data_IF_316253977313
#
_entry.id   IF_316253977313
#
_cell.length_a   1.000
_cell.length_b   1.000
_cell.length_c   1.000
_cell.angle_alpha   90.00
_cell.angle_beta   90.00
_cell.angle_gamma   90.00
#
_symmetry.space_group_name_H-M   'P 1'
#
loop_
_entity.id
_entity.type
_entity.pdbx_description
1 polymer ?
#
# COMPACT_ATOMS: atom_id res chain seq x y z
N UNK A 1 -23.54 14.39 23.49
CA UNK A 1 -22.22 14.15 23.01
C UNK A 1 -21.00 14.59 23.56
N UNK A 2 -20.39 13.57 24.47
CA UNK A 2 -19.06 14.40 24.45
C UNK A 2 -18.28 15.36 23.46
N UNK A 3 -17.97 16.55 23.15
CA UNK A 3 -16.98 17.18 22.50
C UNK A 3 -15.72 16.43 22.15
N UNK A 4 -16.44 15.04 20.72
CA UNK A 4 -15.04 14.59 20.15
C UNK A 4 -14.81 15.31 19.62
N UNK A 5 -13.42 15.22 19.96
CA UNK A 5 -12.26 16.06 18.94
C UNK A 5 -11.94 15.39 17.25
N UNK A 6 -12.63 16.48 16.83
CA UNK A 6 -13.04 16.68 15.35
C UNK A 6 -11.80 16.08 14.38
N UNK A 7 -10.42 15.51 14.93
CA UNK A 7 -9.43 14.50 14.40
C UNK A 7 -9.08 12.79 15.05
N UNK A 8 -10.01 13.00 15.86
CA UNK A 8 -10.14 11.48 16.77
C UNK A 8 -11.69 10.56 16.10
N UNK A 9 -12.70 11.74 15.59
CA UNK A 9 -14.04 11.52 15.07
C UNK A 9 -14.46 11.56 15.72
N UNK A 10 -15.99 11.16 15.75
CA UNK A 10 -17.40 10.61 16.10
C UNK A 10 -17.54 9.12 15.46
N UNK A 11 -17.45 9.37 14.49
CA UNK A 11 -17.89 8.29 13.39
C UNK A 11 -16.86 7.72 12.21
N UNK A 12 -17.02 6.40 11.85
CA UNK A 12 -15.96 5.95 10.85
C UNK A 12 -16.01 6.36 9.44
N UNK A 13 -15.35 7.28 8.61
CA UNK A 13 -15.80 7.27 7.26
C UNK A 13 -15.99 5.94 6.54
N UNK A 14 -17.04 5.25 5.89
CA UNK A 14 -16.77 4.34 5.36
C UNK A 14 -15.67 4.03 4.85
N UNK A 15 -14.82 2.86 4.65
CA UNK A 15 -13.78 2.21 3.28
C UNK A 15 -12.84 3.51 3.77
N UNK A 16 -12.39 3.84 5.00
CA UNK A 16 -10.96 4.55 5.55
C UNK A 16 -11.14 3.86 7.03
N UNK A 17 -9.87 2.79 7.11
CA UNK A 17 -10.02 2.00 8.50
C UNK A 17 -8.80 2.52 8.90
N UNK A 18 -8.07 3.29 8.59
CA UNK A 18 -6.66 4.01 9.15
C UNK A 18 -7.32 4.98 10.04
N UNK A 19 -8.21 5.62 10.05
CA UNK A 19 -8.53 6.61 10.90
C UNK A 19 -8.86 6.37 12.50
N UNK A 20 -8.77 7.16 13.22
CA UNK A 20 -8.81 7.17 14.29
C UNK A 20 -10.01 7.23 14.86
N UNK A 21 -10.61 6.29 15.99
CA UNK A 21 -12.02 6.15 16.69
C UNK A 21 -12.06 6.95 18.36
N UNK A 22 -13.36 7.13 18.55
CA UNK A 22 -12.99 7.28 20.02
C UNK A 22 -12.13 6.69 20.80
N UNK A 23 -12.03 4.97 20.74
CA UNK A 23 -11.40 4.29 21.31
C UNK A 23 -9.92 4.17 21.92
N UNK A 24 -9.63 5.24 20.08
CA UNK A 24 -8.07 6.00 20.05
C UNK A 24 -7.77 6.91 21.08
N UNK A 25 -8.47 7.77 21.67
CA UNK A 25 -8.24 8.70 22.28
C UNK A 25 -7.18 8.39 23.50
N UNK A 26 -6.15 8.98 23.57
CA UNK A 26 -5.19 9.43 24.85
C UNK A 26 -5.77 9.92 25.94
N UNK A 27 -7.12 10.68 26.44
CA UNK A 27 -7.85 11.33 27.20
C UNK A 27 -6.41 12.26 27.43
N UNK A 28 -5.87 12.83 26.53
CA UNK A 28 -5.57 14.33 26.43
C UNK A 28 -5.34 14.82 25.47
N UNK A 29 -5.18 16.44 25.58
CA UNK A 29 -5.12 17.42 24.10
C UNK A 29 -3.73 17.01 23.69
N UNK A 30 -3.74 16.62 22.27
CA UNK A 30 -2.33 16.49 21.27
C UNK A 30 -2.36 17.85 20.58
N UNK A 31 -1.31 18.58 20.24
CA UNK A 31 -1.05 19.91 19.60
C UNK A 31 -0.99 19.16 18.18
N UNK A 32 -1.14 19.98 17.40
CA UNK A 32 -0.99 19.50 15.55
C UNK A 32 -0.85 21.06 15.01
N UNK A 33 0.00 20.66 14.07
CA UNK A 33 0.44 21.95 12.96
C UNK A 33 0.43 21.05 11.91
N UNK A 34 -0.30 21.94 11.00
CA UNK A 34 -0.45 21.99 9.59
C UNK A 34 0.91 22.29 9.10
N UNK A 35 1.20 21.08 8.25
CA UNK A 35 2.77 21.13 7.36
C UNK A 35 1.95 20.75 5.96
N UNK A 36 3.35 21.89 5.35
CA UNK A 36 3.20 22.02 3.72
C UNK A 36 4.47 21.92 3.26
N UNK A 37 5.03 20.96 2.69
CA UNK A 37 6.33 20.82 2.04
C UNK A 37 6.90 21.21 0.64
N UNK A 38 7.36 21.38 -0.14
CA UNK A 38 7.26 21.00 -1.68
C UNK A 38 8.85 20.54 -1.69
N UNK A 39 8.57 19.65 -2.35
CA UNK A 39 9.97 18.24 -2.58
C UNK A 39 10.87 18.90 -3.83
N UNK A 40 11.83 18.27 -3.79
CA UNK A 40 12.92 19.01 -4.75
C UNK A 40 12.41 19.28 -6.29
N UNK A 41 11.24 18.11 -6.79
CA UNK A 41 11.15 18.08 -7.82
C UNK A 41 9.90 18.89 -7.96
N UNK A 42 9.46 19.92 -7.00
CA UNK A 42 8.18 20.68 -7.13
C UNK A 42 6.92 20.03 -6.91
N UNK A 43 6.81 18.88 -6.53
CA UNK A 43 5.55 18.32 -5.79
C UNK A 43 5.27 18.70 -4.19
N UNK A 44 3.79 18.65 -4.39
CA UNK A 44 3.46 19.13 -2.98
C UNK A 44 3.34 18.12 -1.99
N UNK A 45 3.41 17.94 -0.75
CA UNK A 45 3.63 16.85 0.43
C UNK A 45 2.64 17.85 1.52
N UNK A 46 1.62 17.73 1.92
CA UNK A 46 0.66 18.34 3.10
C UNK A 46 0.68 16.77 3.95
N UNK A 47 0.65 17.19 5.59
CA UNK A 47 0.07 16.74 6.80
C UNK A 47 -0.26 17.23 8.18
N UNK A 48 -0.34 16.74 9.17
CA UNK A 48 -0.16 17.06 9.99
C UNK A 48 1.03 16.47 11.00
N UNK A 49 1.64 17.11 11.89
CA UNK A 49 2.64 17.51 12.28
C UNK A 49 1.78 17.00 13.82
N UNK A 50 2.09 15.99 14.68
CA UNK A 50 1.56 15.51 16.21
C UNK A 50 2.63 15.73 16.75
N UNK A 51 2.63 16.68 18.05
CA UNK A 51 3.56 17.03 19.06
C UNK A 51 2.86 16.66 20.49
N UNK A 52 3.81 16.12 21.18
CA UNK A 52 3.57 15.52 22.81
C UNK A 52 2.76 17.04 23.56
N UNK A 53 1.80 16.07 24.28
CA UNK A 53 1.08 17.08 25.24
C UNK A 53 1.87 17.98 26.02
N UNK A 54 1.02 19.16 26.44
CA UNK A 54 2.14 20.37 27.40
C UNK A 54 3.56 20.54 27.17
N UNK A 55 3.31 20.55 25.77
CA UNK A 55 4.62 21.66 25.29
C UNK A 55 6.25 20.51 25.91
N UNK A 56 5.86 19.05 25.91
CA UNK A 56 7.12 18.14 26.05
C UNK A 56 7.91 18.33 24.77
N UNK A 57 9.22 18.58 25.06
CA UNK A 57 10.31 18.29 24.03
C UNK A 57 10.58 17.03 23.71
N UNK A 58 10.70 16.75 22.37
CA UNK A 58 10.77 15.56 21.57
C UNK A 58 12.11 15.74 20.63
N UNK A 59 12.82 14.72 20.84
CA UNK A 59 14.24 14.18 19.87
C UNK A 59 13.94 13.35 18.69
N UNK A 60 12.64 12.18 18.81
CA UNK A 60 12.56 10.84 17.95
C UNK A 60 11.56 11.53 17.42
N UNK A 61 11.43 11.52 15.93
CA UNK A 61 10.37 11.83 15.14
C UNK A 61 9.81 10.37 14.44
N UNK A 62 8.53 10.01 14.42
CA UNK A 62 8.21 9.24 13.75
C UNK A 62 7.29 10.09 12.34
N UNK A 63 7.45 9.25 10.92
CA UNK A 63 6.70 9.72 10.30
C UNK A 63 6.17 8.75 8.98
N UNK A 64 4.49 8.70 8.91
CA UNK A 64 4.18 8.04 8.06
C UNK A 64 3.28 8.33 7.00
N UNK A 65 2.98 7.73 5.81
CA UNK A 65 2.09 7.77 4.81
C UNK A 65 1.85 6.77 4.20
N UNK A 66 0.81 6.71 3.23
CA UNK A 66 0.67 5.80 2.52
C UNK A 66 0.42 6.22 1.06
N UNK A 67 1.36 5.11 -0.41
CA UNK A 67 1.27 5.56 -1.55
C UNK A 67 0.25 6.62 -2.01
N UNK A 68 -1.01 6.27 -1.52
CA UNK A 68 -2.18 7.02 -2.05
C UNK A 68 -3.75 7.64 -1.09
N UNK A 69 -3.14 7.08 0.05
CA UNK A 69 -3.84 7.58 1.50
C UNK A 69 -3.54 8.57 2.53
N UNK A 70 -4.65 9.29 2.85
CA UNK A 70 -4.15 10.55 3.75
C UNK A 70 -4.03 9.70 4.84
N UNK A 71 -2.76 9.86 5.70
CA UNK A 71 -2.24 9.29 7.08
C UNK A 71 -1.64 10.49 7.56
N UNK A 72 -2.38 11.87 7.86
CA UNK A 72 -2.20 13.01 8.62
C UNK A 72 -2.87 12.55 9.68
N UNK A 73 -4.16 12.13 9.61
CA UNK A 73 -4.86 11.63 11.16
C UNK A 73 -5.13 10.26 10.56
N UNK A 74 -3.97 9.37 10.90
CA UNK A 74 -3.69 8.23 11.45
C UNK A 74 -4.37 8.06 12.79
N UNK A 75 -4.20 6.96 13.11
CA UNK A 75 -4.63 6.08 14.60
C UNK A 75 -3.53 6.26 15.41
N UNK A 76 -2.31 5.82 14.49
CA UNK A 76 -1.29 5.86 15.06
C UNK A 76 -0.68 7.18 15.82
N UNK A 77 -1.24 8.24 14.90
CA UNK A 77 -0.53 9.91 15.12
C UNK A 77 -1.11 10.06 17.02
N UNK A 78 -2.21 10.17 17.20
CA UNK A 78 -2.19 10.53 18.55
C UNK A 78 -1.52 9.71 19.84
N UNK A 79 -1.63 8.38 19.44
CA UNK A 79 -1.31 7.40 20.35
C UNK A 79 0.05 7.60 21.05
N UNK A 80 1.12 7.78 19.75
CA UNK A 80 2.95 7.80 19.75
C UNK A 80 3.16 9.42 20.39
N UNK A 81 1.77 10.13 20.24
CA UNK A 81 2.54 11.61 20.67
C UNK A 81 1.79 11.95 21.89
N UNK A 82 1.09 11.21 22.48
CA UNK A 82 0.49 10.89 23.29
C UNK A 82 1.84 10.11 24.26
N UNK A 83 2.35 8.69 23.33
CA UNK A 83 3.79 8.14 24.14
C UNK A 83 4.91 9.44 24.63
N UNK A 84 5.28 10.65 23.72
CA UNK A 84 6.31 11.64 23.66
C UNK A 84 7.01 11.31 22.56
N UNK A 85 6.68 11.24 21.28
CA UNK A 85 7.15 11.18 20.19
C UNK A 85 6.39 12.30 19.56
N UNK A 86 7.41 13.16 17.92
CA UNK A 86 6.54 13.76 17.33
C UNK A 86 6.34 12.60 16.15
N UNK A 87 4.94 13.10 15.66
CA UNK A 87 4.46 11.90 14.45
C UNK A 87 3.90 13.01 13.25
N UNK A 88 4.66 12.70 12.16
CA UNK A 88 4.30 13.49 10.85
C UNK A 88 3.64 12.85 9.99
N UNK A 89 1.85 12.76 10.36
CA UNK A 89 1.06 11.75 9.15
C UNK A 89 1.06 12.91 8.07
N UNK A 90 1.80 12.36 6.69
CA UNK A 90 1.22 13.12 5.27
C UNK A 90 0.84 12.28 4.44
N UNK A 91 0.31 13.09 3.43
CA UNK A 91 -0.11 12.65 2.06
C UNK A 91 1.17 12.86 0.99
N UNK A 92 1.18 11.58 0.13
CA UNK A 92 2.02 11.66 -0.93
C UNK A 92 1.35 13.02 -1.78
N UNK A 93 2.22 13.10 -3.11
CA UNK A 93 1.44 14.04 -4.15
C UNK A 93 -0.04 12.98 -4.62
N UNK A 94 0.35 11.52 -4.43
CA UNK A 94 -0.79 10.44 -5.23
C UNK A 94 -2.25 10.52 -4.44
N UNK A 95 -2.56 11.37 -3.11
CA UNK A 95 -3.50 11.35 -2.62
C UNK A 95 -5.27 10.95 -3.36
N UNK A 96 -5.47 10.01 -3.14
CA UNK A 96 -7.00 9.47 -4.16
C UNK A 96 -6.27 9.27 -5.90
N UNK A 97 -5.17 9.49 -6.03
CA UNK A 97 -4.52 9.34 -7.73
C UNK A 97 -4.07 8.17 -7.82
N UNK A 98 -4.64 6.44 -7.77
CA UNK A 98 -4.28 5.35 -8.34
C UNK A 98 -3.45 5.76 -10.16
N UNK A 99 -4.00 5.87 -10.46
CA UNK A 99 -4.10 5.97 -11.64
C UNK A 99 -2.66 6.13 -12.34
N UNK A 100 -1.79 7.12 -11.86
CA UNK A 100 -0.35 7.25 -12.50
C UNK A 100 0.43 7.67 -11.42
N UNK A 101 -0.43 6.35 -9.98
CA UNK A 101 0.59 6.43 -9.06
C UNK A 101 2.23 6.02 -9.14
N UNK A 102 3.04 6.53 -8.88
CA UNK A 102 4.92 6.08 -9.24
C UNK A 102 5.50 5.93 -6.87
N UNK A 103 5.70 5.22 -7.42
CA UNK A 103 6.38 4.75 -6.02
C UNK A 103 8.07 4.95 -6.12
N UNK A 104 9.22 5.40 -7.25
CA UNK A 104 9.83 6.05 -7.29
C UNK A 104 9.76 7.47 -6.68
N UNK A 105 8.37 7.97 -7.00
CA UNK A 105 8.06 9.55 -6.67
C UNK A 105 7.57 9.44 -5.27
N UNK A 106 6.88 8.57 -5.13
CA UNK A 106 6.58 8.65 -3.64
C UNK A 106 7.75 8.74 -2.70
N UNK A 107 9.00 7.86 -2.72
CA UNK A 107 10.52 7.87 -1.84
C UNK A 107 10.32 9.41 -1.91
N UNK A 108 10.84 10.36 -2.95
CA UNK A 108 11.23 11.35 -2.60
C UNK A 108 9.81 12.50 -2.10
N UNK A 109 8.77 12.09 -2.07
CA UNK A 109 8.19 12.63 -0.93
C UNK A 109 8.02 12.13 0.46
N UNK A 110 8.72 11.01 0.61
CA UNK A 110 9.06 10.65 2.06
C UNK A 110 10.10 11.07 2.25
N UNK A 111 11.60 11.45 1.73
CA UNK A 111 12.58 11.79 1.98
C UNK A 111 12.35 13.45 2.52
N UNK A 112 11.40 13.71 1.74
CA UNK A 112 11.38 15.69 1.79
C UNK A 112 10.64 15.63 3.66
N UNK A 113 9.68 14.62 3.94
CA UNK A 113 9.08 14.72 5.03
C UNK A 113 10.20 14.46 6.20
N UNK A 114 11.33 13.52 5.95
CA UNK A 114 11.85 13.10 6.65
C UNK A 114 13.10 14.13 7.14
N UNK A 115 13.65 15.17 5.49
CA UNK A 115 14.31 16.00 5.80
C UNK A 115 13.73 17.05 6.60
N UNK A 116 12.72 17.68 6.66
CA UNK A 116 11.64 18.11 7.55
C UNK A 116 11.79 17.68 9.33
N UNK A 117 11.70 17.10 9.33
CA UNK A 117 11.64 16.35 10.33
C UNK A 117 13.15 16.72 11.33
N UNK A 118 14.55 16.07 10.28
CA UNK A 118 15.46 16.55 10.91
C UNK A 118 16.11 18.12 10.73
N UNK A 119 15.20 18.76 9.93
CA UNK A 119 15.16 20.35 9.64
C UNK A 119 15.00 21.23 11.05
N UNK A 120 13.38 20.50 11.55
CA UNK A 120 12.91 20.31 13.15
C UNK A 120 13.58 20.27 14.71
N UNK A 121 15.06 19.20 14.21
CA UNK A 121 15.85 19.09 15.12
C UNK A 121 15.64 17.43 15.70
N UNK A 122 15.09 16.82 14.98
CA UNK A 122 14.78 15.26 15.15
C UNK A 122 16.58 14.99 15.40
N UNK A 123 16.41 14.23 16.74
CA UNK A 123 17.66 13.00 16.43
C UNK A 123 17.70 12.21 15.47
N UNK A 124 16.09 11.68 16.08
CA UNK A 124 15.95 10.37 14.72
C UNK A 124 14.90 10.49 14.29
N UNK A 125 14.50 9.64 13.10
CA UNK A 125 13.39 9.50 12.52
C UNK A 125 13.08 8.45 12.24
N UNK A 126 11.60 7.65 12.60
CA UNK A 126 11.78 6.42 12.14
C UNK A 126 10.51 6.25 11.25
N UNK A 127 10.65 5.29 10.17
CA UNK A 127 9.66 5.28 9.22
C UNK A 127 8.92 4.21 9.29
N UNK A 128 7.37 4.54 9.72
CA UNK A 128 6.34 3.41 9.64
C UNK A 128 5.33 3.91 8.87
N UNK A 129 5.01 2.53 8.37
CA UNK A 129 4.64 2.28 7.23
C UNK A 129 3.16 1.22 7.89
N UNK A 130 1.58 1.29 7.45
CA UNK A 130 0.49 0.54 7.89
C UNK A 130 0.18 0.03 6.05
N UNK A 131 0.11 -0.92 6.05
CA UNK A 131 -0.40 -1.96 4.66
C UNK A 131 0.39 -1.00 3.57
N UNK A 132 -0.02 -1.10 2.27
CA UNK A 132 1.21 -0.55 1.10
C UNK A 132 2.01 0.86 1.69
N UNK A 133 1.72 1.21 2.58
CA UNK A 133 2.77 1.86 3.68
C UNK A 133 4.54 1.08 4.05
N UNK A 134 3.81 0.16 4.47
CA UNK A 134 4.97 -0.71 4.82
C UNK A 134 5.71 -0.63 3.73
N UNK A 135 5.49 -1.44 2.72
CA UNK A 135 6.42 -1.55 1.59
C UNK A 135 7.53 -0.34 0.84
N UNK A 136 5.99 0.68 0.76
CA UNK A 136 6.41 2.56 0.75
C UNK A 136 8.08 2.81 1.66
N UNK A 137 7.59 2.58 2.76
CA UNK A 137 8.81 2.84 3.61
C UNK A 137 9.96 2.21 3.52
N UNK A 138 9.66 0.35 3.39
CA UNK A 138 11.01 0.09 3.11
C UNK A 138 12.07 0.47 2.02
N UNK A 139 11.04 0.36 0.65
CA UNK A 139 11.74 1.11 -0.24
C UNK A 139 12.22 2.50 -0.15
N UNK A 140 11.60 3.42 0.43
CA UNK A 140 12.38 4.60 0.97
C UNK A 140 13.77 4.60 1.61
N UNK A 141 13.70 3.54 2.42
CA UNK A 141 14.90 3.04 3.63
C UNK A 141 15.97 2.73 2.63
N UNK A 142 15.47 1.69 1.45
CA UNK A 142 16.46 0.68 1.31
C UNK A 142 17.43 1.88 -0.17
N UNK A 143 16.45 2.42 -0.85
CA UNK A 143 16.71 3.57 -2.10
C UNK A 143 17.54 4.58 -1.61
N UNK A 144 16.92 5.26 -0.01
CA UNK A 144 17.83 6.64 -0.32
C UNK A 144 18.68 6.21 1.17
N UNK A 145 18.93 5.45 2.13
CA UNK A 145 19.32 5.53 3.32
C UNK A 145 18.89 6.19 4.70
N UNK A 146 17.98 6.37 4.38
CA UNK A 146 17.04 7.48 5.25
C UNK A 146 16.42 6.36 6.58
N UNK A 147 16.06 6.87 7.20
CA UNK A 147 15.40 6.88 8.60
C UNK A 147 16.67 5.33 9.31
N UNK A 148 15.94 6.19 10.89
CA UNK A 148 16.85 5.36 11.80
C UNK A 148 15.97 4.09 12.24
N UNK A 149 15.03 4.37 11.88
CA UNK A 149 14.02 2.67 12.15
C UNK A 149 12.81 2.21 11.34
N UNK A 150 12.47 1.03 11.06
CA UNK A 150 11.33 0.59 10.44
C UNK A 150 10.41 0.19 11.11
N UNK A 151 9.53 0.52 10.94
CA UNK A 151 7.69 0.05 11.72
C UNK A 151 6.85 -0.09 10.56
N UNK A 152 6.92 -1.75 10.65
CA UNK A 152 5.55 -2.22 9.83
C UNK A 152 4.82 -2.12 11.05
N UNK A 153 3.16 -1.76 10.40
CA UNK A 153 2.38 -2.35 11.24
C UNK A 153 1.19 -3.27 9.62
N UNK A 154 0.30 -4.02 10.08
CA UNK A 154 0.10 -5.04 8.53
C UNK A 154 0.47 -4.75 7.80
N UNK A 155 1.56 -4.77 7.16
CA UNK A 155 2.96 -4.55 5.89
C UNK A 155 2.21 -5.53 5.30
N UNK A 156 1.66 -4.67 3.93
CA UNK A 156 1.91 -5.49 2.53
C UNK A 156 3.01 -5.72 1.88
N UNK A 157 3.50 -7.26 1.48
CA UNK A 157 4.22 -7.55 1.25
C UNK A 157 4.44 -6.87 -0.81
N UNK A 158 3.85 -5.57 -0.76
CA UNK A 158 3.60 -4.65 -2.04
C UNK A 158 2.68 -4.84 -2.93
N UNK A 159 2.44 -3.72 -3.26
CA UNK A 159 0.92 -3.63 -4.08
C UNK A 159 0.80 -4.66 -5.42
N UNK A 160 1.61 -4.77 -6.12
CA UNK A 160 1.69 -5.25 -7.22
C UNK A 160 1.85 -7.14 -6.94
N UNK A 161 2.22 -7.69 -5.44
CA UNK A 161 2.83 -8.77 -4.96
C UNK A 161 1.02 -8.99 -4.81
N UNK A 162 0.05 -7.87 -4.13
CA UNK A 162 -1.51 -8.24 -3.70
C UNK A 162 -1.64 -9.00 -5.20
N UNK A 163 -1.08 -7.65 -6.07
CA UNK A 163 -2.36 -8.17 -7.64
C UNK A 163 -2.07 -9.56 -7.60
N UNK A 164 -1.00 -10.27 -7.82
CA UNK A 164 -0.85 -11.46 -8.19
C UNK A 164 -1.65 -12.51 -7.24
N UNK A 165 -1.82 -11.85 -6.40
CA UNK A 165 -3.53 -13.18 -5.58
C UNK A 165 -4.66 -12.54 -5.42
N UNK A 166 -5.17 -11.79 -6.29
CA UNK A 166 -6.45 -11.23 -6.31
C UNK A 166 -6.84 -10.80 -7.85
N UNK A 167 -5.89 -10.74 -8.66
CA UNK A 167 -6.52 -11.02 -9.82
C UNK A 167 -7.18 -11.93 -10.71
N UNK A 168 -7.89 -11.62 -11.30
CA UNK A 168 -9.11 -12.69 -11.56
C UNK A 168 -8.79 -13.16 -12.52
N UNK A 169 -7.65 -14.55 -12.70
CA UNK A 169 -7.06 -15.60 -14.06
C UNK A 169 -8.11 -15.66 -15.33
N UNK A 170 -9.07 -15.88 -14.66
CA UNK A 170 -10.44 -15.60 -15.87
C UNK A 170 -10.83 -15.41 -16.84
N UNK A 171 -10.28 -13.93 -17.20
CA UNK A 171 -10.58 -13.06 -18.01
C UNK A 171 -10.07 -13.50 -18.91
N UNK A 172 -10.40 -13.49 -20.25
CA UNK A 172 -9.43 -14.11 -21.67
C UNK A 172 -9.07 -12.82 -22.35
N UNK A 173 -9.88 -12.41 -22.50
CA UNK A 173 -10.01 -10.94 -23.12
C UNK A 173 -10.38 -9.38 -22.18
N UNK A 174 -8.88 -8.71 -22.28
CA UNK A 174 -9.34 -7.53 -21.32
C UNK A 174 -10.08 -6.36 -21.90
N UNK A 175 -10.35 -6.49 -23.34
CA UNK A 175 -11.24 -5.78 -23.46
C UNK A 175 -13.18 -6.49 -23.24
N UNK A 176 -13.17 -7.57 -23.08
CA UNK A 176 -14.73 -8.37 -22.84
C UNK A 176 -13.87 -8.67 -21.53
N UNK A 177 -14.68 -7.60 -20.35
CA UNK A 177 -14.45 -8.46 -18.78
C UNK A 177 -15.42 -9.26 -18.35
N UNK A 178 -16.78 -9.68 -19.39
CA UNK A 178 -17.61 -11.04 -18.98
C UNK A 178 -16.50 -12.17 -19.85
N UNK A 179 -15.19 -12.34 -20.61
CA UNK A 179 -14.94 -13.34 -21.31
C UNK A 179 -14.35 -14.39 -20.55
N UNK A 180 -14.59 -15.31 -20.88
CA UNK A 180 -14.79 -16.71 -19.43
C UNK A 180 -13.72 -17.45 -20.03
N UNK A 181 -12.83 -18.02 -19.20
CA UNK A 181 -12.02 -19.26 -19.20
C UNK A 181 -12.43 -20.00 -17.79
N UNK A 182 -13.68 -20.82 -18.13
CA UNK A 182 -14.31 -21.33 -17.40
C UNK A 182 -13.40 -22.44 -16.16
N UNK A 183 -12.51 -23.14 -16.80
CA UNK A 183 -11.56 -23.28 -16.15
C UNK A 183 -10.87 -22.88 -14.93
N UNK A 184 -10.75 -21.45 -15.14
CA UNK A 184 -10.16 -21.01 -13.97
C UNK A 184 -11.00 -19.76 -13.52
N UNK A 185 -12.15 -19.95 -13.45
CA UNK A 185 -13.26 -19.31 -12.78
C UNK A 185 -13.51 -19.43 -11.13
N UNK A 186 -12.95 -18.65 -10.35
CA UNK A 186 -12.95 -19.28 -8.84
C UNK A 186 -14.55 -19.06 -8.59
N UNK A 187 -15.79 -18.79 -9.42
CA UNK A 187 -16.99 -18.38 -9.22
C UNK A 187 -17.65 -19.09 -9.75
N UNK A 188 -16.93 -20.12 -10.64
CA UNK A 188 -18.14 -21.41 -11.32
C UNK A 188 -17.76 -22.52 -10.12
N UNK A 189 -19.64 -22.70 -10.19
CA UNK A 189 -19.35 -24.06 -9.46
C UNK A 189 -18.88 -25.61 -9.41
N UNK A 190 -18.09 -25.96 -10.62
CA UNK A 190 -17.67 -26.97 -11.28
C UNK A 190 -16.49 -26.58 -10.23
N UNK A 191 -15.51 -25.69 -9.75
CA UNK A 191 -14.59 -25.41 -9.77
C UNK A 191 -14.59 -24.87 -8.17
N UNK A 192 -15.81 -25.25 -7.21
CA UNK A 192 -15.67 -26.03 -5.66
C UNK A 192 -16.29 -24.63 -5.38
N UNK A 193 -17.10 -23.12 -6.00
CA UNK A 193 -17.47 -22.06 -5.37
C UNK A 193 -19.04 -22.77 -4.89
N UNK A 194 -19.71 -21.75 -3.93
CA UNK A 194 -21.15 -22.29 -3.55
C UNK A 194 -21.58 -19.99 -3.36
N UNK A 195 -22.70 -20.09 -3.43
CA UNK A 195 -23.19 -18.92 -2.66
C UNK A 195 -23.38 -18.43 -1.35
N UNK A 196 -22.18 -17.14 -1.50
CA UNK A 196 -22.73 -16.69 0.21
C UNK A 196 -24.18 -16.44 0.48
N UNK A 197 -23.73 -16.98 2.31
CA UNK A 197 -22.10 -17.35 3.26
C UNK A 197 -21.99 -18.56 3.32
N UNK A 198 -22.21 -19.24 2.19
CA UNK A 198 -21.78 -20.67 2.16
C UNK A 198 -20.24 -20.64 1.82
N UNK A 199 -19.63 -21.32 2.74
CA UNK A 199 -17.89 -21.66 2.27
C UNK A 199 -17.69 -22.36 1.43
N UNK A 200 -16.89 -21.88 0.42
CA UNK A 200 -16.08 -22.82 -0.63
C UNK A 200 -15.01 -23.82 -0.37
N UNK A 201 -14.85 -24.70 -1.16
CA UNK A 201 -13.76 -25.76 -0.92
C UNK A 201 -13.17 -25.84 -2.20
N UNK A 202 -11.73 -25.36 -2.66
CA UNK A 202 -11.33 -25.27 -3.87
C UNK A 202 -10.24 -26.56 -4.29
N UNK A 203 -10.45 -27.60 -5.05
CA UNK A 203 -8.86 -28.52 -5.10
C UNK A 203 -8.44 -27.49 -5.00
N UNK A 204 -6.77 -28.09 -4.25
CA UNK A 204 -5.57 -27.63 -4.37
C UNK A 204 -4.64 -28.23 -5.57
N UNK A 205 -4.68 -28.91 -6.79
CA UNK A 205 -4.06 -28.81 -7.80
C UNK A 205 -4.44 -28.16 -8.67
N UNK A 206 -5.82 -27.26 -8.54
CA UNK A 206 -6.98 -26.57 -9.55
C UNK A 206 -6.21 -25.04 -9.07
N UNK A 207 -5.80 -25.01 -7.35
CA UNK A 207 -5.57 -23.83 -6.68
C UNK A 207 -3.99 -23.36 -7.10
N UNK A 208 -3.34 -24.60 -7.38
CA UNK A 208 -1.87 -24.04 -7.88
C UNK A 208 -1.78 -23.47 -9.41
N UNK A 209 -2.78 -23.98 -10.10
CA UNK A 209 -2.88 -23.63 -11.16
C UNK A 209 -3.22 -22.05 -11.56
N UNK A 210 -4.38 -21.79 -11.00
CA UNK A 210 -5.77 -20.95 -10.67
C UNK A 210 -4.02 -19.83 -10.15
N UNK A 211 -3.31 -19.81 -9.57
CA UNK A 211 -2.35 -18.94 -8.96
C UNK A 211 -1.33 -19.26 -9.56
N UNK A 212 -0.81 -19.64 -10.46
CA UNK A 212 -0.06 -19.44 -11.72
C UNK A 212 -0.69 -18.99 -13.02
N UNK A 213 -1.76 -19.17 -13.58
CA UNK A 213 -2.84 -18.20 -14.16
C UNK A 213 -3.02 -16.73 -13.73
N UNK A 214 -3.03 -16.58 -12.26
CA UNK A 214 -2.93 -15.18 -11.52
C UNK A 214 -1.97 -13.98 -12.29
N UNK A 215 -0.81 -14.81 -12.16
CA UNK A 215 1.13 -14.14 -12.43
C UNK A 215 0.46 -13.74 -13.99
N UNK A 216 0.57 -14.93 -14.84
CA UNK A 216 0.38 -15.40 -16.23
C UNK A 216 -0.56 -14.00 -16.60
N UNK A 217 -1.79 -13.73 -16.35
CA UNK A 217 -2.52 -12.45 -16.23
C UNK A 217 -1.63 -11.13 -16.45
N UNK A 218 -0.88 -10.95 -15.01
CA UNK A 218 0.06 -9.85 -14.96
C UNK A 218 0.85 -9.12 -15.83
N UNK A 219 1.39 -10.85 -16.16
CA UNK A 219 2.52 -11.04 -17.26
C UNK A 219 1.88 -9.98 -18.51
N UNK A 220 0.71 -10.78 -18.85
CA UNK A 220 -0.03 -9.96 -20.09
C UNK A 220 -0.31 -8.56 -20.49
N UNK A 221 -0.93 -8.19 -19.11
CA UNK A 221 -0.75 -6.54 -18.68
C UNK A 221 0.69 -6.18 -18.89
N UNK A 222 1.14 -6.46 -17.84
CA UNK A 222 3.04 -5.97 -18.43
C UNK A 222 3.63 -5.58 -19.48
N UNK A 223 3.35 -6.83 -20.51
CA UNK A 223 3.62 -6.62 -21.95
C UNK A 223 3.09 -5.19 -22.63
N UNK A 224 1.90 -5.40 -22.42
CA UNK A 224 0.98 -4.34 -23.21
C UNK A 224 1.51 -3.15 -22.66
N UNK A 225 1.82 -2.36 -21.33
CA UNK A 225 2.11 -1.29 -20.25
C UNK A 225 3.41 -1.18 -21.03
N UNK A 226 4.63 -2.22 -21.08
CA UNK A 226 5.60 -2.04 -21.52
C UNK A 226 5.93 -1.77 -23.25
N UNK A 227 5.22 -2.46 -23.68
CA UNK A 227 5.08 -2.43 -25.32
C UNK A 227 4.79 -0.56 -25.65
N UNK A 228 3.63 -0.24 -25.18
CA UNK A 228 2.94 1.43 -24.92
C UNK A 228 4.54 2.31 -24.51
N UNK A 229 5.09 1.84 -23.89
CA UNK A 229 6.65 2.93 -23.12
C UNK A 229 7.54 2.33 -24.33
N UNK A 230 7.88 0.98 -24.56
CA UNK A 230 8.44 1.21 -26.16
C UNK A 230 7.94 2.14 -27.40
N UNK A 231 6.95 1.67 -27.78
CA UNK A 231 6.56 2.80 -29.06
C UNK A 231 6.47 4.02 -28.68
N UNK A 232 6.12 4.88 -27.48
CA UNK A 232 6.64 6.34 -27.09
C UNK A 232 8.15 6.70 -27.54
N UNK A 233 9.03 5.56 -26.56
CA UNK A 233 10.45 5.67 -26.69
C UNK A 233 11.29 5.83 -28.14
N UNK A 234 10.44 5.14 -28.95
CA UNK A 234 11.33 4.86 -30.08
C UNK A 234 10.66 6.24 -31.10
N UNK A 235 9.15 6.55 -30.62
CA UNK A 235 8.87 7.35 -31.96
C UNK A 235 9.71 8.86 -30.92
N UNK A 236 10.34 9.18 -29.72
CA UNK A 236 11.04 9.68 -29.65
C UNK A 236 12.38 9.83 -30.13
N UNK A 237 12.72 8.57 -29.98
CA UNK A 237 14.51 8.40 -30.75
C UNK A 237 13.95 8.82 -32.40
N UNK A 238 13.16 8.78 -32.89
CA UNK A 238 13.12 9.27 -34.52
C UNK A 238 12.52 10.36 -34.50
N UNK A 239 11.93 11.07 -33.63
CA UNK A 239 11.68 12.51 -33.92
C UNK A 239 12.80 13.64 -33.80
N UNK A 240 14.25 13.12 -33.07
CA UNK A 240 15.39 13.45 -32.95
C UNK A 240 15.94 13.98 -34.40
N UNK A 241 15.54 12.92 -35.50
CA UNK A 241 16.16 13.28 -36.38
C UNK A 241 15.29 14.00 -37.84
N UNK A 242 13.86 14.44 -36.84
CA UNK A 242 13.37 15.53 -37.89
C UNK A 242 13.44 16.84 -37.28
N UNK A 243 13.49 17.70 -38.59
CA UNK A 243 12.97 19.08 -38.05
C UNK A 243 12.49 19.28 -38.06
N UNK A 244 11.56 20.61 -37.59
CA UNK A 244 9.91 20.62 -37.29
C UNK A 244 10.01 21.67 -39.01
N UNK A 245 10.96 22.48 -39.00
CA UNK A 245 10.33 23.42 -40.09
C UNK A 245 10.51 22.65 -41.86
N UNK A 246 11.73 21.58 -41.68
CA UNK A 246 11.66 21.14 -42.87
C UNK A 246 10.95 20.15 -43.75
N UNK A 247 10.30 19.26 -42.36
CA UNK A 247 8.77 18.55 -42.26
C UNK A 247 7.89 17.98 -40.88
N UNK A 248 7.29 19.78 -40.87
CA UNK A 248 6.39 19.96 -39.65
C UNK A 248 5.16 18.76 -39.52
N UNK A 249 4.89 18.10 -40.77
CA UNK A 249 4.04 17.38 -40.44
C UNK A 249 4.32 15.65 -39.66
N UNK A 250 5.40 15.10 -40.45
CA UNK A 250 6.09 13.83 -39.70
C UNK A 250 6.68 14.22 -38.22
N UNK A 251 7.18 15.68 -38.35
CA UNK A 251 7.54 15.95 -36.68
C UNK A 251 6.79 16.26 -35.68
N UNK A 252 5.06 17.19 -36.21
CA UNK A 252 4.11 16.51 -35.51
C UNK A 252 3.82 14.76 -35.02
N UNK A 253 3.59 14.04 -35.81
CA UNK A 253 3.02 12.87 -35.22
C UNK A 253 3.84 12.26 -34.83
N UNK A 254 5.20 12.24 -34.48
CA UNK A 254 6.11 11.99 -33.69
C UNK A 254 6.28 12.21 -32.65
N UNK A 255 5.84 13.71 -32.48
CA UNK A 255 5.96 14.00 -31.12
C UNK A 255 4.64 14.03 -30.42
N UNK A 256 3.62 13.64 -31.17
CA UNK A 256 2.58 13.15 -30.46
C UNK A 256 2.71 11.60 -29.95
N UNK A 257 3.02 11.20 -30.62
CA UNK A 257 3.62 9.16 -30.31
C UNK A 257 4.40 9.93 -29.39
N UNK A 258 5.25 10.50 -28.92
CA UNK A 258 6.53 10.75 -27.97
C UNK A 258 5.92 10.62 -26.72
N UNK A 259 5.01 11.54 -26.84
CA UNK A 259 4.13 12.49 -24.98
C UNK A 259 2.64 11.25 -24.91
N UNK A 260 2.44 10.25 -26.16
CA UNK A 260 1.20 9.36 -25.75
C UNK A 260 1.34 8.41 -24.37
N UNK A 261 0.54 8.37 -24.15
CA UNK A 261 0.62 7.39 -22.94
C UNK A 261 -0.58 6.40 -22.80
N UNK A 262 -0.59 5.42 -23.17
CA UNK A 262 -1.88 3.92 -23.12
C UNK A 262 -2.13 4.45 -21.63
N UNK A 263 -3.32 4.30 -21.62
CA UNK A 263 -4.56 3.88 -20.50
C UNK A 263 -4.59 2.51 -20.17
N UNK A 264 -4.57 2.21 -19.26
CA UNK A 264 -5.33 0.19 -19.03
C UNK A 264 -6.25 0.48 -18.29
N UNK A 265 -7.19 -0.27 -19.10
CA UNK A 265 -8.39 -0.07 -17.86
C UNK A 265 -8.76 -1.79 -17.35
N UNK A 266 -8.82 -2.18 -16.32
CA UNK A 266 -8.11 -4.06 -15.84
C UNK A 266 -9.82 -4.29 -14.96
N UNK A 267 -10.23 -5.03 -15.06
CA UNK A 267 -11.27 -5.53 -15.05
C UNK A 267 -11.28 -7.13 -13.83
N UNK A 268 -11.86 -7.04 -13.17
CA UNK A 268 -11.81 -7.97 -12.19
C UNK A 268 -10.30 -8.24 -11.59
N UNK A 269 -9.91 -7.29 -10.05
CA UNK A 269 -9.13 -7.11 -9.27
C UNK A 269 -9.15 -7.46 -7.75
N UNK A 270 -10.57 -8.63 -7.63
CA UNK A 270 -10.85 -9.16 -6.08
C UNK A 270 -10.89 -10.65 -6.34
N UNK A 271 -10.12 -11.31 -6.64
CA UNK A 271 -10.71 -12.34 -6.82
C UNK A 271 -9.71 -13.75 -6.03
N UNK A 272 -9.45 -13.52 -4.69
CA UNK A 272 -8.87 -14.73 -4.08
C UNK A 272 -9.56 -16.04 -3.83
N UNK A 273 -9.16 -17.09 -3.87
CA UNK A 273 -10.27 -18.30 -3.20
C UNK A 273 -9.64 -18.19 -1.61
N UNK A 274 -8.77 -17.94 -1.45
CA UNK A 274 -8.64 -17.35 0.63
C UNK A 274 -9.89 -16.27 1.27
N UNK A 275 -10.33 -15.89 0.42
CA UNK A 275 -11.42 -15.27 1.02
C UNK A 275 -12.39 -16.32 1.20
N UNK A 276 -12.90 -17.09 -0.08
CA UNK A 276 -14.26 -18.08 0.54
C UNK A 276 -13.98 -19.54 1.11
N UNK A 277 -12.64 -19.84 1.04
CA UNK A 277 -11.91 -21.00 1.92
C UNK A 277 -11.39 -21.17 2.65
N UNK A 278 -11.80 -20.65 3.62
CA UNK A 278 -10.78 -20.73 5.07
C UNK A 278 -9.58 -21.66 5.28
N UNK A 279 -9.99 -23.15 4.78
CA UNK A 279 -8.64 -23.91 4.86
C UNK A 279 -7.46 -23.88 3.97
N UNK A 280 -7.73 -22.40 3.02
CA UNK A 280 -6.64 -22.23 2.27
C UNK A 280 -5.63 -21.15 3.32
N UNK A 281 -4.71 -21.00 3.46
CA UNK A 281 -3.91 -20.57 4.81
C UNK A 281 -4.54 -20.25 6.08
N UNK A 282 -4.67 -21.02 6.66
CA UNK A 282 -5.51 -21.27 7.90
C UNK A 282 -5.07 -20.03 9.25
N UNK A 283 -5.71 -18.81 9.51
CA UNK A 283 -5.40 -17.82 10.34
C UNK A 283 -7.02 -17.80 11.20
N UNK A 284 -7.10 -16.67 11.72
CA UNK A 284 -8.18 -15.94 12.54
C UNK A 284 -8.74 -15.24 12.02
N UNK A 285 -8.97 -15.19 10.60
CA UNK A 285 -9.50 -14.34 9.63
C UNK A 285 -11.06 -14.50 9.55
N UNK A 286 -12.00 -13.83 9.36
CA UNK A 286 -13.26 -14.22 9.24
C UNK A 286 -13.31 -14.36 7.24
N UNK A 287 -14.28 -15.28 6.70
CA UNK A 287 -15.05 -15.53 5.22
C UNK A 287 -14.52 -13.57 4.76
N UNK A 288 -14.28 -13.90 3.25
CA UNK A 288 -15.02 -12.22 2.80
C UNK A 288 -13.31 -11.50 3.07
N UNK A 289 -13.09 -10.19 2.67
CA UNK A 289 -12.69 -9.32 2.43
C UNK A 289 -12.64 -7.61 2.89
N UNK A 290 -11.60 -7.11 3.04
CA UNK A 290 -11.33 -5.51 3.77
C UNK A 290 -12.13 -5.12 2.40
N UNK A 291 -11.89 -5.28 1.14
CA UNK A 291 -11.98 -4.35 -0.14
C UNK A 291 -13.83 -5.14 -0.52
N UNK A 292 -14.49 -6.43 -0.20
CA UNK A 292 -15.81 -6.57 -0.55
C UNK A 292 -16.49 -7.03 0.85
N UNK A 293 -18.49 -6.08 0.28
CA UNK A 293 -18.71 -6.60 1.86
C UNK A 293 -20.27 -6.90 0.70
N UNK A 294 -21.18 -8.03 1.33
CA UNK A 294 -20.82 -8.69 1.84
C UNK A 294 -19.64 -9.74 1.52
N UNK A 295 -20.13 -9.97 -0.01
CA UNK A 295 -19.66 -10.79 -0.88
C UNK A 295 -18.34 -10.63 -1.70
N UNK A 296 -17.16 -11.07 -1.61
CA UNK A 296 -16.01 -11.25 -2.59
C UNK A 296 -16.60 -11.22 -4.17
N UNK A 297 -17.58 -11.38 -4.65
CA UNK A 297 -18.42 -11.75 -5.81
C UNK A 297 -18.56 -10.06 -6.40
N UNK A 298 -19.35 -9.35 -5.44
CA UNK A 298 -19.54 -8.04 -5.67
C UNK A 298 -18.01 -6.93 -5.89
N UNK A 299 -17.11 -7.17 -5.45
CA UNK A 299 -16.27 -6.68 -5.65
C UNK A 299 -15.39 -6.83 -6.81
N UNK A 300 -15.64 -7.82 -7.17
CA UNK A 300 -14.58 -8.54 -8.45
C UNK A 300 -15.39 -8.16 -9.20
N UNK A 301 -16.62 -8.48 -9.62
CA UNK A 301 -17.38 -7.40 -10.75
C UNK A 301 -17.67 -6.28 -10.59
N UNK A 302 -17.82 -5.54 -9.75
CA UNK A 302 -18.51 -4.46 -9.33
C UNK A 302 -17.24 -3.26 -9.50
N UNK A 303 -17.59 -1.89 -8.95
CA UNK A 303 -16.77 -1.22 -8.67
C UNK A 303 -15.91 -1.14 -7.87
N UNK A 304 -15.58 -2.03 -6.83
CA UNK A 304 -14.65 -2.31 -5.88
C UNK A 304 -12.97 -2.44 -6.44
N UNK A 305 -12.86 -3.26 -7.37
CA UNK A 305 -12.02 -3.43 -7.74
C UNK A 305 -10.71 -2.14 -7.62
N UNK A 306 -9.17 -2.72 -7.68
CA UNK A 306 -8.23 -2.37 -7.42
C UNK A 306 -7.43 -1.62 -8.73
N UNK A 307 -6.54 -1.27 -8.78
CA UNK A 307 -5.96 -0.51 -10.31
C UNK A 307 -6.51 -0.34 -11.74
N UNK A 308 -8.25 0.29 -11.18
CA UNK A 308 -9.30 0.09 -12.43
C UNK A 308 -8.70 0.90 -13.29
N UNK A 309 -8.58 2.09 -13.48
CA UNK A 309 -7.70 2.69 -14.56
C UNK A 309 -6.01 3.14 -14.40
N UNK A 310 -4.89 2.76 -15.00
CA UNK A 310 -3.93 3.03 -14.73
C UNK A 310 -3.61 3.59 -16.10
N UNK A 311 -2.08 4.23 -16.03
CA UNK A 311 -1.24 4.59 -17.01
C UNK A 311 -0.57 3.57 -16.81
N UNK A 312 0.18 3.21 -18.29
CA UNK A 312 1.16 2.24 -18.21
C UNK A 312 2.28 2.45 -17.34
N UNK A 313 3.39 3.16 -16.71
CA UNK A 313 3.62 3.55 -16.09
C UNK A 313 3.38 3.26 -14.30
N UNK A 314 2.00 3.81 -14.21
CA UNK A 314 1.90 3.69 -12.56
C UNK A 314 1.28 1.93 -12.32
N UNK A 315 0.97 1.04 -13.89
CA UNK A 315 0.86 -0.39 -13.74
C UNK A 315 2.05 -1.01 -12.94
N UNK A 316 2.87 -0.53 -13.82
CA UNK A 316 4.42 -1.15 -13.87
C UNK A 316 5.11 -0.97 -12.49
N UNK A 317 4.99 0.44 -11.82
CA UNK A 317 5.41 1.08 -10.48
C UNK A 317 4.65 0.58 -9.40
N UNK A 318 3.41 0.12 -9.79
CA UNK A 318 2.50 -0.36 -8.16
C UNK A 318 2.01 -1.41 -8.33
N UNK A 319 1.23 -1.82 -9.17
CA UNK A 319 0.56 -3.00 -9.60
C UNK A 319 0.88 -4.06 -9.53
N UNK A 320 1.79 -4.05 -10.44
CA UNK A 320 2.42 -5.39 -11.34
C UNK A 320 3.58 -6.02 -10.22
N UNK A 321 2.88 -6.94 -9.82
CA UNK A 321 3.40 -7.71 -9.27
C UNK A 321 5.25 -8.41 -9.61
N UNK A 322 5.13 -8.38 -11.36
CA UNK A 322 6.48 -8.93 -11.70
C UNK A 322 7.11 -6.96 -12.19
N UNK A 323 6.98 -6.13 -11.73
CA UNK A 323 7.57 -5.54 -12.17
C UNK A 323 7.93 -4.31 -11.12
N UNK A 324 6.94 -4.10 -10.02
CA UNK A 324 6.83 -2.94 -8.88
C UNK A 324 8.35 -3.28 -8.27
N UNK A 325 8.51 -2.22 -8.22
CA UNK A 325 9.90 -2.01 -6.83
C UNK A 325 9.93 -2.01 -5.52
N UNK A 326 8.69 -1.72 -5.56
CA UNK A 326 7.93 -1.52 -3.73
C UNK A 326 7.63 -3.07 -3.33
N UNK A 327 8.37 -4.05 -2.88
CA UNK A 327 8.23 -5.48 -3.27
C UNK A 327 9.22 -5.39 -1.95
N UNK A 328 8.51 -6.24 -0.53
CA UNK A 328 9.46 -6.07 0.37
C UNK A 328 10.25 -7.10 0.06
N UNK A 329 9.92 -8.41 -0.29
CA UNK A 329 11.06 -9.56 -0.13
C UNK A 329 12.30 -8.99 -1.09
N UNK A 330 12.32 -7.65 -1.72
CA UNK A 330 13.37 -7.26 -2.48
C UNK A 330 13.85 -6.07 -1.78
N UNK A 331 13.22 -5.56 -0.88
CA UNK A 331 13.74 -4.27 -0.45
C UNK A 331 14.29 -4.69 1.09
N UNK A 332 13.25 -5.40 2.05
CA UNK A 332 13.62 -6.24 3.28
C UNK A 332 15.23 -6.42 3.39
N UNK A 333 15.82 -7.17 2.72
CA UNK A 333 17.00 -7.75 3.04
C UNK A 333 18.24 -6.45 3.07
N UNK A 334 17.92 -5.37 2.71
CA UNK A 334 18.83 -3.49 2.69
C UNK A 334 18.50 -3.34 3.39
N UNK A 335 17.03 -3.54 4.47
CA UNK A 335 16.68 -2.76 5.72
C UNK A 335 17.39 -3.17 6.80
N UNK A 336 18.89 -2.29 7.38
CA UNK A 336 19.76 -2.93 8.15
C UNK A 336 19.32 -1.98 9.32
N UNK A 337 18.33 -1.12 9.07
CA UNK A 337 17.92 -0.38 10.79
C UNK A 337 17.18 -1.45 11.51
N UNK A 338 17.05 -0.91 12.71
CA UNK A 338 15.83 -2.04 13.71
C UNK A 338 14.89 -1.46 13.03
N UNK A 339 14.08 -3.12 13.29
CA UNK A 339 12.76 -3.11 12.61
C UNK A 339 11.99 -4.18 13.74
N UNK A 340 10.61 -3.41 13.69
CA UNK A 340 9.71 -4.11 14.53
C UNK A 340 8.48 -4.44 13.10
N UNK A 341 7.76 -5.23 13.31
CA UNK A 341 6.43 -5.54 12.63
C UNK A 341 5.37 -5.97 13.57
N UNK A 342 4.31 -5.26 13.57
CA UNK A 342 2.93 -5.84 14.32
C UNK A 342 1.67 -5.78 13.47
N UNK A 343 1.60 -7.34 13.59
CA UNK A 343 0.68 -8.08 12.17
C UNK A 343 -0.28 -8.77 13.12
N UNK A 344 -1.85 -8.31 12.31
CA UNK A 344 -2.80 -8.59 13.03
C UNK A 344 -3.00 -10.04 12.09
N UNK A 345 -3.68 -10.91 13.14
CA UNK A 345 -4.14 -12.34 12.59
C UNK A 345 -5.29 -12.36 12.32
N UNK A 346 -6.42 -11.69 12.37
CA UNK A 346 -7.26 -11.68 11.88
C UNK A 346 -7.53 -10.93 10.35
N UNK A 347 -6.30 -10.69 9.63
CA UNK A 347 -6.34 -10.17 8.69
C UNK A 347 -6.69 -10.74 7.29
N UNK A 348 -7.64 -9.93 6.66
CA UNK A 348 -8.14 -10.53 5.11
C UNK A 348 -7.42 -10.74 4.21
N UNK A 349 -6.27 -9.97 4.19
CA UNK A 349 -5.50 -9.45 3.15
C UNK A 349 -4.45 -9.99 2.94
N UNK A 350 -3.96 -9.77 4.36
CA UNK A 350 -2.51 -10.17 4.44
C UNK A 350 -2.55 -11.54 5.30
N UNK A 351 -1.97 -12.67 5.15
CA UNK A 351 -1.60 -13.88 5.68
C UNK A 351 -0.37 -13.66 6.71
N UNK A 352 -0.40 -14.33 7.66
CA UNK A 352 0.54 -15.02 8.77
C UNK A 352 1.73 -15.50 8.29
N UNK A 353 1.86 -15.99 7.37
CA UNK A 353 2.97 -16.60 6.27
C UNK A 353 3.95 -15.37 6.12
N UNK A 354 2.84 -14.13 5.22
CA UNK A 354 3.93 -13.64 4.47
C UNK A 354 4.23 -12.23 5.51
N UNK A 355 3.42 -12.13 6.68
CA UNK A 355 4.04 -11.27 7.48
C UNK A 355 5.46 -12.05 8.31
N UNK A 356 6.15 -13.11 8.22
CA UNK A 356 6.44 -13.99 8.91
C UNK A 356 7.77 -13.77 7.59
N UNK A 357 7.39 -14.37 6.25
CA UNK A 357 9.02 -14.10 5.53
C UNK A 357 9.38 -12.45 5.11
N UNK A 358 8.19 -11.26 5.40
CA UNK A 358 8.86 -10.13 5.53
C UNK A 358 9.93 -9.79 6.67
N UNK A 359 9.76 -10.58 7.72
CA UNK A 359 10.36 -10.67 8.73
C UNK A 359 11.89 -10.80 8.65
N UNK A 360 11.63 -12.39 8.10
CA UNK A 360 13.08 -13.36 7.94
C UNK A 360 13.53 -13.14 7.06
N UNK A 361 12.93 -12.53 5.64
CA UNK A 361 14.00 -11.01 4.77
C UNK A 361 14.45 -10.28 5.23
N UNK A 362 13.92 -9.76 6.56
CA UNK A 362 14.56 -8.26 6.81
C UNK A 362 16.20 -8.38 7.05
N UNK A 363 17.08 -7.18 6.59
CA UNK A 363 18.18 -7.22 6.77
C UNK A 363 18.89 -6.71 8.12
N UNK A 364 17.98 -6.60 8.99
CA UNK A 364 18.21 -5.68 10.27
C UNK A 364 18.61 -6.94 11.55
N UNK A 365 19.83 -7.35 12.43
CA UNK A 365 20.25 -7.14 13.39
C UNK A 365 19.66 -7.71 14.57
N UNK A 366 18.91 -6.35 14.62
CA UNK A 366 17.59 -6.09 15.66
C UNK A 366 16.35 -6.13 15.23
N UNK A 367 15.50 -7.18 15.18
CA UNK A 367 14.00 -7.39 14.62
C UNK A 367 13.18 -8.01 15.92
N UNK A 368 11.91 -7.32 15.87
CA UNK A 368 10.74 -7.68 16.80
C UNK A 368 9.01 -8.05 15.67
N UNK A 369 8.81 -8.90 16.26
CA UNK A 369 7.51 -9.27 15.88
C UNK A 369 6.80 -9.63 16.86
N UNK A 370 5.36 -8.71 16.35
CA UNK A 370 4.80 -8.89 17.03
C UNK A 370 3.10 -9.42 16.50
N UNK A 371 2.46 -10.13 17.03
CA UNK A 371 0.96 -11.08 16.59
C UNK A 371 0.14 -10.36 17.42
N UNK A 372 -0.83 -9.23 16.56
CA UNK A 372 -1.98 -9.08 17.41
C UNK A 372 -2.88 -10.04 17.21
N UNK A 373 -3.55 -11.08 18.17
CA UNK A 373 -4.27 -12.09 17.93
C UNK A 373 -5.75 -11.63 17.79
N UNK A 374 -6.67 -12.25 17.36
CA UNK A 374 -8.04 -11.51 16.26
C UNK A 374 -8.22 -10.49 16.00
N UNK A 375 -7.12 -9.43 15.60
CA UNK A 375 -7.04 -8.24 15.10
C UNK A 375 -7.39 -8.27 13.75
N UNK A 376 -8.31 -7.48 12.89
CA UNK A 376 -8.51 -7.12 12.17
C UNK A 376 -7.49 -5.81 11.43
N UNK A 377 -7.10 -6.07 9.89
CA UNK A 377 -6.23 -5.25 9.15
C UNK A 377 -5.77 -3.75 9.59
N UNK A 378 -7.13 -2.89 10.22
CA UNK A 378 -6.55 -1.72 10.79
C UNK A 378 -6.63 -1.88 12.10
N UNK A 379 -6.47 -2.79 13.10
CA UNK A 379 -5.89 -2.85 14.36
C UNK A 379 -7.36 -2.94 15.28
N UNK A 380 -8.53 -2.42 14.76
CA UNK A 380 -9.58 -1.69 15.32
C UNK A 380 -9.66 -2.43 16.88
N UNK A 381 -9.96 -1.55 17.95
CA UNK A 381 -9.96 -2.69 19.29
C UNK A 381 -8.56 -3.08 19.67
N UNK A 382 -7.87 -2.75 19.44
CA UNK A 382 -6.56 -3.13 19.36
C UNK A 382 -5.25 -2.17 19.18
N UNK A 383 -5.31 -1.26 18.83
CA UNK A 383 -5.08 -0.23 18.74
C UNK A 383 -4.12 0.23 19.73
N UNK A 384 -4.74 0.89 21.03
CA UNK A 384 -3.88 0.88 21.88
C UNK A 384 -2.68 0.38 22.03
N UNK A 385 -2.77 -1.46 22.19
CA UNK A 385 -1.91 -2.28 22.82
C UNK A 385 -0.88 -2.54 21.51
N UNK A 386 -1.19 -2.01 20.67
CA UNK A 386 -0.45 -2.24 19.26
C UNK A 386 0.55 -1.00 19.43
N UNK A 387 -0.22 0.49 19.63
CA UNK A 387 1.18 1.62 19.72
C UNK A 387 1.74 1.85 21.35
N UNK A 388 1.56 1.27 21.75
CA UNK A 388 2.06 0.62 23.07
C UNK A 388 3.35 -0.14 22.53
N UNK A 389 2.79 -1.30 22.37
CA UNK A 389 4.21 -2.16 22.02
C UNK A 389 5.23 -1.46 20.57
N UNK A 390 4.81 -0.54 19.92
CA UNK A 390 6.00 0.15 19.23
C UNK A 390 6.33 1.30 19.84
N UNK A 391 5.56 1.66 20.87
CA UNK A 391 5.87 3.04 21.61
C UNK A 391 7.31 2.12 22.65
N UNK A 392 7.22 1.03 23.06
CA UNK A 392 8.09 0.25 23.94
C UNK A 392 9.58 0.41 23.91
N UNK A 393 8.92 -0.23 21.98
CA UNK A 393 9.94 -0.20 21.08
C UNK A 393 11.02 0.37 20.70
N UNK A 394 10.48 1.72 20.94
CA UNK A 394 11.06 3.23 20.10
C UNK A 394 11.73 3.44 21.72
N UNK A 395 10.94 3.41 22.68
CA UNK A 395 11.92 4.24 24.14
C UNK A 395 13.14 3.15 24.26
N UNK A 396 13.46 2.19 24.27
CA UNK A 396 13.84 1.25 23.92
C UNK A 396 15.85 1.89 23.07
N UNK A 397 15.24 2.36 22.36
CA UNK A 397 16.15 2.68 20.86
C UNK A 397 16.20 4.07 20.59
N UNK A 398 15.28 4.94 20.49
CA UNK A 398 15.60 5.89 20.32
C UNK A 398 14.30 7.29 21.60
N UNK A 399 15.05 6.95 22.70
CA UNK A 399 14.02 7.73 24.26
C UNK A 399 13.91 9.44 23.56
#
# INVERSE_FOLDING_TARGET
>A
MQDLDVHLGGRRPFGTGFWPLPEDDPGMDIPRESVRIVTPDGALVRGLLWTPPGGRPWKTAVILTHPRGDFSVHYACPLLAAAGYAVLGFATRYLNNDTDCLHENCIVDVKAAYDEMKRRGAEAVVLLGNSGGGSLMAMAQAELGIGDGWVGLAAHPGEGMFMNQVIDPSVADESDPFSPIPELDMYNPDNGWRPWPEPCSYNRDWLATYRAAQVARVARIDATAKQSIADAADAAGRLKAVDRGSDPARWRDLRARSVFSKYLVIYRTLADPAYLDLSIDPDDRPMGSLFAFPDPLDANYGRGGLARSMTARGWLSTWSGLSSHAKLADTMPRVKVPTILVHPTADTEIRIWQAKEIVASSGAEDQTYVEMKGAPHYLEGHRPAAMAAVAEWLQRRYP
#
